data_IF_149310291982
#
_entry.id   IF_149310291982
#
_cell.length_a   1.000
_cell.length_b   1.000
_cell.length_c   1.000
_cell.angle_alpha   90.00
_cell.angle_beta   90.00
_cell.angle_gamma   90.00
#
_symmetry.space_group_name_H-M   'P 1'
#
loop_
_entity.id
_entity.type
_entity.pdbx_description
1 polymer ?
#
# COMPACT_ATOMS: atom_id res chain seq x y z
N UNK A 1 -35.04 -56.99 73.49
CA UNK A 1 -34.66 -56.52 71.93
C UNK A 1 -35.83 -56.25 71.61
N UNK A 2 -36.63 -54.94 71.38
CA UNK A 2 -35.54 -53.89 70.40
C UNK A 2 -35.61 -53.93 68.99
N UNK A 3 -36.67 -52.47 68.69
CA UNK A 3 -37.09 -52.45 67.55
C UNK A 3 -36.71 -51.09 67.41
N UNK A 4 -36.48 -50.64 66.26
CA UNK A 4 -36.02 -48.99 66.40
C UNK A 4 -37.35 -47.78 65.62
N UNK A 5 -37.14 -46.91 65.57
CA UNK A 5 -37.96 -46.04 64.47
C UNK A 5 -36.95 -45.40 63.71
N UNK A 6 -37.88 -46.00 62.32
CA UNK A 6 -36.99 -45.20 61.15
C UNK A 6 -36.88 -43.38 61.16
N UNK A 7 -35.95 -42.83 60.96
CA UNK A 7 -35.62 -41.47 60.40
C UNK A 7 -36.04 -41.23 58.90
N UNK A 8 -36.89 -41.06 58.83
CA UNK A 8 -37.13 -40.51 57.10
C UNK A 8 -36.06 -39.32 57.12
N UNK A 9 -34.78 -39.10 56.41
CA UNK A 9 -34.04 -37.43 56.27
C UNK A 9 -34.64 -37.15 54.98
N UNK A 10 -35.01 -36.34 55.24
CA UNK A 10 -35.55 -35.12 54.02
C UNK A 10 -34.67 -34.30 53.61
N UNK A 11 -33.99 -34.94 52.26
CA UNK A 11 -33.25 -34.38 51.53
C UNK A 11 -33.55 -32.73 51.29
N UNK A 12 -32.30 -31.64 51.33
CA UNK A 12 -33.07 -30.92 50.96
C UNK A 12 -33.41 -30.09 49.32
N UNK A 13 -34.65 -29.47 49.22
CA UNK A 13 -34.67 -29.32 47.91
C UNK A 13 -34.01 -28.21 47.41
N UNK A 14 -33.30 -27.50 48.21
CA UNK A 14 -32.43 -26.45 47.65
C UNK A 14 -31.04 -26.74 46.88
N UNK A 15 -30.86 -27.85 47.11
CA UNK A 15 -29.21 -28.21 46.61
C UNK A 15 -29.34 -28.24 44.87
N UNK A 16 -30.54 -29.01 44.63
CA UNK A 16 -30.37 -28.98 42.98
C UNK A 16 -30.37 -27.66 42.06
N UNK A 17 -31.25 -26.85 42.97
CA UNK A 17 -31.40 -24.98 42.28
C UNK A 17 -30.56 -24.36 42.53
N UNK A 18 -29.42 -24.68 43.67
CA UNK A 18 -28.42 -23.65 43.86
C UNK A 18 -27.17 -24.86 42.74
N UNK A 19 -27.36 -25.90 42.79
CA UNK A 19 -25.87 -26.54 41.67
C UNK A 19 -25.92 -26.27 40.59
N UNK A 20 -27.67 -26.35 39.78
CA UNK A 20 -28.18 -25.82 38.62
C UNK A 20 -27.44 -24.16 38.49
N UNK A 21 -27.77 -23.21 39.35
CA UNK A 21 -27.24 -21.60 39.31
C UNK A 21 -25.78 -21.54 39.20
N UNK A 22 -25.29 -22.05 40.12
CA UNK A 22 -23.87 -22.46 39.95
C UNK A 22 -23.08 -22.59 38.66
N UNK A 23 -23.22 -24.10 37.81
CA UNK A 23 -23.27 -24.64 36.83
C UNK A 23 -23.47 -23.59 35.66
N UNK A 24 -24.44 -22.75 35.77
CA UNK A 24 -24.88 -21.68 34.72
C UNK A 24 -23.93 -20.54 34.34
N UNK A 25 -23.52 -20.31 36.03
CA UNK A 25 -23.07 -19.38 36.14
C UNK A 25 -21.49 -19.22 35.54
N UNK A 26 -20.63 -20.60 36.14
CA UNK A 26 -19.48 -21.16 35.78
C UNK A 26 -19.64 -21.29 33.97
N UNK A 27 -20.46 -21.48 33.66
CA UNK A 27 -20.10 -22.07 32.23
C UNK A 27 -20.20 -20.72 31.32
N UNK A 28 -20.83 -19.44 32.12
CA UNK A 28 -21.50 -18.18 31.66
C UNK A 28 -19.83 -17.91 31.48
N UNK A 29 -19.35 -17.95 32.84
CA UNK A 29 -18.33 -17.10 33.23
C UNK A 29 -16.76 -17.83 32.14
N UNK A 30 -16.88 -18.93 31.92
CA UNK A 30 -15.91 -19.74 31.48
C UNK A 30 -16.33 -19.36 29.43
N UNK A 31 -17.62 -19.14 29.53
CA UNK A 31 -18.26 -18.72 27.86
C UNK A 31 -17.12 -17.11 27.82
N UNK A 32 -17.63 -16.42 28.70
CA UNK A 32 -17.02 -15.25 28.57
C UNK A 32 -15.46 -15.02 28.43
N UNK A 33 -14.79 -15.70 29.70
CA UNK A 33 -13.59 -15.89 29.50
C UNK A 33 -13.20 -16.25 28.15
N UNK A 34 -13.81 -17.44 27.51
CA UNK A 34 -13.79 -17.80 26.15
C UNK A 34 -13.36 -16.87 25.15
N UNK A 35 -14.58 -16.24 25.12
CA UNK A 35 -15.36 -15.20 24.32
C UNK A 35 -13.93 -13.67 24.52
N UNK A 36 -13.78 -13.42 25.33
CA UNK A 36 -12.65 -12.31 25.86
C UNK A 36 -11.23 -12.72 25.20
N UNK A 37 -10.79 -14.01 25.72
CA UNK A 37 -9.50 -14.62 25.42
C UNK A 37 -9.80 -14.80 23.54
N UNK A 38 -10.52 -15.42 23.13
CA UNK A 38 -11.02 -15.59 21.56
C UNK A 38 -10.94 -13.56 20.87
N UNK A 39 -11.88 -13.01 21.67
CA UNK A 39 -11.59 -11.63 21.24
C UNK A 39 -10.24 -10.78 21.92
N UNK A 40 -10.22 -10.92 22.34
CA UNK A 40 -8.61 -10.38 22.34
C UNK A 40 -7.37 -11.03 21.69
N UNK A 41 -7.06 -11.96 21.22
CA UNK A 41 -6.38 -13.08 20.29
C UNK A 41 -6.94 -13.06 19.03
N UNK A 42 -8.37 -12.34 18.23
CA UNK A 42 -8.98 -12.31 17.56
C UNK A 42 -9.08 -10.47 17.27
N UNK A 43 -7.81 -10.02 16.39
CA UNK A 43 -7.43 -8.75 16.35
C UNK A 43 -8.02 -8.24 15.26
N UNK A 44 -8.81 -8.48 14.33
CA UNK A 44 -9.64 -8.91 12.78
C UNK A 44 -9.54 -9.80 12.24
N UNK A 45 -10.54 -9.63 11.05
CA UNK A 45 -10.79 -11.08 9.94
C UNK A 45 -9.80 -10.50 8.90
N UNK A 46 -8.76 -9.29 9.41
CA UNK A 46 -7.84 -8.67 8.00
C UNK A 46 -6.07 -9.47 8.92
N UNK A 47 -5.92 -10.35 8.49
CA UNK A 47 -4.49 -11.11 9.14
C UNK A 47 -4.02 -10.66 10.45
N UNK A 48 -4.22 -10.09 11.23
CA UNK A 48 -3.75 -9.80 12.62
C UNK A 48 -3.70 -10.82 13.64
N UNK A 49 -3.95 -11.88 13.30
CA UNK A 49 -3.81 -13.51 14.08
C UNK A 49 -2.76 -14.24 13.40
N UNK A 50 -1.98 -13.53 12.37
CA UNK A 50 -0.59 -14.21 11.70
C UNK A 50 0.29 -13.52 12.45
N UNK A 51 1.42 -14.67 12.34
CA UNK A 51 2.80 -14.36 12.81
C UNK A 51 3.11 -13.34 11.62
N UNK A 52 4.60 -12.51 12.37
CA UNK A 52 5.00 -11.47 11.30
C UNK A 52 5.74 -12.35 10.11
N UNK A 53 6.11 -11.98 9.31
CA UNK A 53 6.67 -12.48 7.95
C UNK A 53 8.53 -12.79 8.49
N UNK A 54 9.10 -14.06 8.87
CA UNK A 54 10.41 -14.05 9.37
C UNK A 54 11.86 -13.41 8.74
N UNK A 55 11.27 -12.79 7.63
CA UNK A 55 12.13 -12.08 7.17
C UNK A 55 12.18 -10.60 7.31
N UNK A 56 11.08 -10.08 7.94
CA UNK A 56 11.09 -8.77 7.84
C UNK A 56 10.51 -8.51 9.49
N UNK A 57 11.38 -8.66 10.97
CA UNK A 57 10.56 -8.87 11.94
C UNK A 57 9.81 -7.04 12.49
N UNK A 58 8.45 -7.18 12.70
CA UNK A 58 7.79 -5.74 13.47
C UNK A 58 7.59 -6.39 14.52
N UNK A 59 8.02 -4.79 15.98
CA UNK A 59 7.37 -5.13 17.13
C UNK A 59 5.79 -5.49 16.91
N UNK A 60 5.39 -6.12 17.31
CA UNK A 60 3.85 -6.48 17.58
C UNK A 60 3.21 -4.98 18.37
N UNK A 61 1.90 -4.44 17.58
CA UNK A 61 1.36 -3.49 18.36
C UNK A 61 0.56 -4.00 19.89
N UNK A 62 1.14 -3.10 20.95
CA UNK A 62 0.43 -3.41 22.18
C UNK A 62 -0.48 -2.39 22.24
N UNK A 63 -1.60 -2.85 22.96
CA UNK A 63 -2.68 -2.34 23.10
C UNK A 63 -2.95 -2.34 24.30
N UNK A 64 -3.29 -1.26 25.13
CA UNK A 64 -3.87 -1.01 26.34
C UNK A 64 -5.33 -1.44 26.55
N UNK A 65 -5.50 -1.74 27.68
CA UNK A 65 -6.61 -2.64 28.14
C UNK A 65 -7.98 -2.35 27.78
N UNK A 66 -8.23 -0.47 27.58
CA UNK A 66 -9.43 0.06 27.34
C UNK A 66 -9.89 0.16 25.87
N UNK A 67 -8.45 0.03 24.91
CA UNK A 67 -8.49 0.14 23.35
C UNK A 67 -9.05 -1.39 23.03
N UNK A 68 -8.60 -2.38 24.02
CA UNK A 68 -9.16 -3.56 23.98
C UNK A 68 -10.47 -4.13 23.64
N UNK A 69 -11.13 -3.11 24.70
CA UNK A 69 -12.72 -3.76 25.05
C UNK A 69 -13.53 -2.74 23.56
N UNK A 70 -12.99 -1.49 23.41
CA UNK A 70 -13.42 -0.93 22.01
C UNK A 70 -12.84 -2.08 21.07
N UNK A 71 -12.35 -2.40 21.10
CA UNK A 71 -12.40 -3.19 19.52
C UNK A 71 -12.73 -4.42 19.49
N UNK A 72 -12.90 -5.28 20.65
CA UNK A 72 -13.46 -6.54 20.79
C UNK A 72 -15.28 -6.06 20.62
N UNK A 73 -15.52 -4.95 21.35
CA UNK A 73 -17.52 -4.83 20.87
C UNK A 73 -17.72 -4.24 19.38
N UNK A 74 -16.58 -3.65 18.33
CA UNK A 74 -16.29 -3.10 17.26
C UNK A 74 -16.32 -4.60 16.36
N UNK A 75 -15.82 -5.26 16.63
CA UNK A 75 -15.23 -6.69 15.96
C UNK A 75 -16.45 -8.04 16.22
N UNK A 76 -17.66 -7.96 17.24
CA UNK A 76 -18.37 -8.26 17.62
C UNK A 76 -19.34 -7.95 16.87
N UNK A 77 -19.65 -6.29 16.89
CA UNK A 77 -20.51 -5.69 15.87
C UNK A 77 -20.47 -5.83 14.40
N UNK A 78 -19.19 -6.05 13.96
CA UNK A 78 -18.74 -6.27 12.48
C UNK A 78 -18.54 -7.68 12.29
N UNK A 79 -18.86 -8.61 13.15
CA UNK A 79 -19.17 -10.00 12.88
C UNK A 79 -20.10 -10.21 11.78
N UNK A 80 -20.13 -11.74 10.94
CA UNK A 80 -20.74 -12.16 10.24
C UNK A 80 -22.42 -12.27 10.45
N UNK A 81 -22.76 -12.45 12.18
CA UNK A 81 -24.08 -12.09 12.67
C UNK A 81 -25.09 -10.78 12.08
N UNK A 82 -24.18 -9.98 12.28
CA UNK A 82 -24.64 -8.47 12.12
C UNK A 82 -25.27 -8.03 10.43
N UNK A 83 -24.80 -8.98 9.82
CA UNK A 83 -25.56 -8.95 8.73
C UNK A 83 -26.58 -9.43 8.41
N UNK A 84 -27.72 -8.49 8.01
CA UNK A 84 -28.93 -8.69 7.68
C UNK A 84 -28.52 -9.00 6.28
N UNK A 85 -29.15 -10.54 5.92
CA UNK A 85 -29.02 -10.58 4.46
C UNK A 85 -30.18 -9.97 3.60
N UNK A 86 -30.16 -8.36 3.92
CA UNK A 86 -30.91 -7.74 2.61
C UNK A 86 -30.63 -7.77 1.31
N UNK A 87 -31.68 -8.50 0.60
CA UNK A 87 -31.65 -8.44 -0.72
C UNK A 87 -31.26 -7.69 -1.22
N UNK A 88 -30.49 -7.22 -1.60
CA UNK A 88 -30.07 -6.26 -2.30
C UNK A 88 -30.15 -6.63 -3.87
N UNK A 89 -31.56 -6.12 -4.08
CA UNK A 89 -31.67 -5.39 -5.55
C UNK A 89 -30.25 -5.08 -6.25
N UNK A 90 -29.90 -6.30 -7.37
CA UNK A 90 -28.73 -5.19 -8.06
C UNK A 90 -29.36 -4.20 -8.83
N UNK A 91 -28.50 -2.70 -8.54
CA UNK A 91 -29.00 -1.64 -9.55
C UNK A 91 -28.75 -1.60 -10.89
N UNK A 92 -29.42 -2.00 -11.86
CA UNK A 92 -29.54 -2.04 -13.30
C UNK A 92 -27.73 -0.80 -13.71
N UNK A 93 -27.24 -1.37 -14.43
CA UNK A 93 -25.99 -0.88 -14.54
C UNK A 93 -26.15 0.72 -15.98
N UNK A 94 -25.90 1.48 -15.75
CA UNK A 94 -25.43 2.59 -16.70
C UNK A 94 -24.90 1.91 -17.86
N UNK A 95 -25.72 1.84 -19.07
CA UNK A 95 -24.82 1.07 -20.34
C UNK A 95 -23.53 2.08 -20.61
N UNK A 96 -22.90 0.51 -20.36
CA UNK A 96 -21.60 0.86 -21.32
C UNK A 96 -21.11 2.21 -22.98
N UNK A 97 -20.86 2.78 -22.33
CA UNK A 97 -20.72 3.68 -23.43
C UNK A 97 -19.63 3.28 -24.59
N UNK A 98 -19.76 3.47 -25.89
CA UNK A 98 -18.66 2.76 -27.07
C UNK A 98 -17.18 3.32 -26.52
N UNK A 99 -16.49 2.17 -26.51
CA UNK A 99 -15.25 2.09 -26.25
C UNK A 99 -14.45 2.85 -27.59
N UNK A 100 -13.81 3.90 -27.23
CA UNK A 100 -12.78 4.62 -27.82
C UNK A 100 -11.73 3.74 -28.64
N UNK A 101 -11.05 4.21 -29.42
CA UNK A 101 -10.19 3.25 -30.43
C UNK A 101 -9.48 2.43 -29.31
N UNK A 102 -8.60 1.56 -29.19
CA UNK A 102 -7.87 0.49 -28.62
C UNK A 102 -6.62 1.38 -28.47
N UNK A 103 -6.39 2.49 -27.32
CA UNK A 103 -4.88 2.95 -26.82
C UNK A 103 -4.11 1.87 -27.16
N UNK A 104 -3.05 1.99 -27.69
CA UNK A 104 -1.80 1.28 -27.50
C UNK A 104 -1.66 1.31 -26.17
N UNK A 105 -1.48 0.20 -25.72
CA UNK A 105 -0.86 -0.04 -24.66
C UNK A 105 0.71 0.99 -24.49
N UNK A 106 0.88 1.91 -23.24
CA UNK A 106 1.91 2.56 -22.81
C UNK A 106 3.31 1.80 -23.54
N UNK A 107 4.19 2.35 -23.55
CA UNK A 107 5.76 1.69 -23.78
C UNK A 107 5.80 1.02 -22.81
N UNK A 108 5.68 1.52 -21.13
CA UNK A 108 6.19 0.99 -20.24
C UNK A 108 5.14 0.22 -19.81
N UNK A 109 4.39 -0.80 -20.26
CA UNK A 109 3.91 -2.02 -20.23
C UNK A 109 4.83 -3.04 -20.90
N UNK A 110 5.72 -2.55 -21.60
CA UNK A 110 6.57 -3.48 -21.84
C UNK A 110 7.48 -4.34 -20.82
N UNK A 111 7.38 -3.65 -19.50
CA UNK A 111 8.30 -4.33 -18.15
C UNK A 111 7.73 -5.08 -17.80
N UNK A 112 5.96 -5.55 -17.55
CA UNK A 112 6.03 -6.38 -17.43
C UNK A 112 6.17 -7.79 -18.47
N UNK A 113 6.40 -7.87 -19.40
CA UNK A 113 7.04 -8.57 -20.36
C UNK A 113 8.22 -9.34 -20.01
N UNK A 114 8.94 -7.55 -19.75
CA UNK A 114 10.46 -8.19 -19.37
C UNK A 114 10.60 -9.00 -17.49
N UNK A 115 9.80 -8.42 -16.97
CA UNK A 115 9.71 -8.62 -15.45
C UNK A 115 9.16 -10.44 -15.37
N UNK A 116 8.48 -10.45 -16.48
CA UNK A 116 7.80 -12.27 -16.99
C UNK A 116 8.94 -12.98 -17.58
N UNK A 117 9.76 -12.43 -18.19
CA UNK A 117 11.08 -12.94 -19.07
C UNK A 117 11.22 -14.40 -18.70
N UNK A 118 11.57 -14.71 -17.47
CA UNK A 118 12.30 -15.39 -16.25
C UNK A 118 11.41 -16.83 -17.27
N UNK A 119 10.40 -16.92 -17.05
CA UNK A 119 9.44 -18.02 -17.27
C UNK A 119 8.89 -18.01 -18.82
N UNK A 120 9.22 -17.10 -19.84
CA UNK A 120 8.50 -16.95 -20.94
C UNK A 120 8.37 -18.22 -21.78
N UNK A 121 9.61 -19.24 -21.91
CA UNK A 121 10.02 -20.27 -22.08
C UNK A 121 9.07 -21.85 -21.56
N UNK A 122 9.74 -21.78 -20.02
CA UNK A 122 9.37 -22.89 -18.96
C UNK A 122 7.91 -22.90 -18.53
N UNK A 123 7.70 -21.60 -19.01
CA UNK A 123 6.29 -21.53 -17.62
C UNK A 123 6.52 -20.95 -16.29
N UNK A 124 5.26 -20.88 -15.79
CA UNK A 124 5.08 -21.08 -14.09
C UNK A 124 4.50 -22.50 -13.69
N UNK A 125 5.58 -23.51 -13.19
CA UNK A 125 5.10 -24.84 -12.77
C UNK A 125 4.69 -24.41 -11.38
N UNK A 126 3.26 -25.48 -11.00
CA UNK A 126 3.08 -25.42 -9.48
C UNK A 126 4.33 -25.87 -8.31
N UNK A 127 5.58 -26.30 -8.92
CA UNK A 127 6.37 -26.44 -7.86
C UNK A 127 7.11 -24.87 -7.40
N UNK A 128 7.06 -23.98 -8.42
CA UNK A 128 7.78 -22.94 -8.74
C UNK A 128 6.76 -21.99 -8.04
N UNK A 129 5.40 -22.09 -7.40
CA UNK A 129 4.33 -21.39 -6.33
C UNK A 129 4.92 -22.59 -5.32
N UNK A 130 4.96 -23.76 -5.18
CA UNK A 130 5.38 -24.45 -3.67
C UNK A 130 6.69 -23.72 -3.30
N UNK A 131 7.61 -23.44 -3.92
CA UNK A 131 9.10 -22.69 -3.34
C UNK A 131 8.44 -21.03 -3.16
N UNK A 132 8.11 -20.35 -4.00
CA UNK A 132 7.83 -18.84 -3.80
C UNK A 132 6.93 -18.82 -2.55
N UNK A 133 6.06 -19.90 -1.94
CA UNK A 133 5.77 -19.59 -1.28
C UNK A 133 5.98 -19.30 0.22
N UNK A 134 7.12 -20.03 0.14
CA UNK A 134 8.64 -20.22 1.70
C UNK A 134 8.09 -18.58 1.59
N UNK A 135 8.46 -17.31 0.78
CA UNK A 135 9.10 -16.10 0.97
C UNK A 135 7.42 -15.24 0.84
N UNK A 136 6.11 -15.87 0.06
CA UNK A 136 5.21 -15.03 0.31
C UNK A 136 4.88 -14.52 1.65
N UNK A 137 4.04 -13.58 2.08
CA UNK A 137 2.94 -13.75 2.80
C UNK A 137 1.51 -13.55 2.59
N UNK A 138 0.87 -14.04 1.26
CA UNK A 138 -0.15 -14.14 0.96
C UNK A 138 -0.08 -14.75 -0.62
N UNK A 139 -1.23 -15.64 -0.53
CA UNK A 139 -1.97 -16.25 -1.58
C UNK A 139 -2.87 -15.62 -2.78
N UNK A 140 -2.93 -15.62 -3.47
CA UNK A 140 -3.90 -15.51 -4.44
C UNK A 140 -4.40 -16.10 -5.36
N UNK A 141 -5.54 -16.38 -5.46
CA UNK A 141 -5.94 -17.47 -6.33
C UNK A 141 -7.56 -16.78 -7.59
N UNK A 142 -7.52 -16.76 -8.57
CA UNK A 142 -8.44 -16.25 -9.35
C UNK A 142 -8.63 -17.59 -10.30
N UNK A 143 -10.43 -17.76 -9.61
CA UNK A 143 -10.98 -18.79 -10.75
C UNK A 143 -11.99 -18.61 -10.92
N UNK A 144 -12.86 -18.81 -12.20
CA UNK A 144 -13.99 -18.27 -12.63
C UNK A 144 -14.42 -16.73 -12.27
N UNK A 145 -13.75 -15.75 -12.01
CA UNK A 145 -13.57 -14.56 -11.79
C UNK A 145 -14.10 -14.09 -10.28
N UNK A 146 -14.13 -15.26 -9.26
CA UNK A 146 -14.00 -15.45 -7.86
C UNK A 146 -12.24 -15.28 -7.42
N UNK A 147 -12.34 -14.14 -6.47
CA UNK A 147 -11.02 -13.82 -6.13
C UNK A 147 -10.87 -15.12 -4.46
N UNK A 148 -10.50 -15.72 -4.47
CA UNK A 148 -9.35 -16.63 -3.05
C UNK A 148 -8.64 -16.01 -2.25
N UNK A 149 -8.30 -16.42 -1.20
CA UNK A 149 -6.95 -16.06 -0.93
C UNK A 149 -6.83 -16.57 1.00
N UNK A 150 -5.34 -17.15 0.13
CA UNK A 150 -5.04 -17.71 1.66
C UNK A 150 -3.63 -16.98 2.18
N UNK A 151 -3.86 -16.84 3.82
CA UNK A 151 -2.93 -15.96 4.37
C UNK A 151 -1.67 -16.64 5.23
N UNK A 152 -0.12 -16.31 4.75
CA UNK A 152 0.60 -17.39 5.67
C UNK A 152 0.88 -16.06 6.95
N UNK A 153 1.18 -14.52 6.07
CA UNK A 153 2.66 -13.81 7.36
C UNK A 153 1.40 -12.38 7.45
N UNK A 154 1.50 -11.63 8.62
CA UNK A 154 1.03 -10.29 8.70
C UNK A 154 2.04 -9.90 7.76
N UNK A 155 1.53 -8.60 7.77
CA UNK A 155 1.78 -7.60 6.92
C UNK A 155 1.88 -6.18 7.56
N UNK A 156 3.11 -5.22 7.33
CA UNK A 156 3.12 -3.99 7.63
C UNK A 156 1.74 -2.95 7.12
N UNK A 157 0.85 -2.53 8.49
CA UNK A 157 -0.03 -2.00 8.34
C UNK A 157 -1.06 -2.48 7.54
N UNK A 158 -2.28 -1.79 6.80
CA UNK A 158 -3.41 -2.12 5.99
C UNK A 158 -2.51 -2.81 4.98
N UNK A 159 -1.18 -3.08 4.51
CA UNK A 159 -0.90 -3.13 2.56
C UNK A 159 -1.62 -4.69 2.13
N UNK A 160 -1.61 -5.64 3.04
CA UNK A 160 -2.16 -6.34 2.46
C UNK A 160 -4.07 -6.09 2.08
N UNK A 161 -4.46 -6.01 3.10
CA UNK A 161 -6.08 -5.91 2.72
C UNK A 161 -5.96 -4.75 1.65
N UNK A 162 -5.57 -4.00 1.17
CA UNK A 162 -5.86 -2.89 -0.05
C UNK A 162 -4.91 -3.40 -1.25
N UNK A 163 -3.92 -4.31 -1.22
CA UNK A 163 -3.76 -5.10 -2.04
C UNK A 163 -5.21 -5.91 -2.55
N UNK A 164 -5.26 -6.96 -1.86
CA UNK A 164 -6.65 -7.40 -2.00
C UNK A 164 -7.81 -6.69 -2.56
N UNK A 165 -7.75 -5.69 -2.30
CA UNK A 165 -8.83 -4.58 -2.31
C UNK A 165 -9.21 -4.18 -3.20
N UNK A 166 -7.95 -3.68 -3.99
CA UNK A 166 -7.41 -3.56 -5.18
C UNK A 166 -8.14 -4.75 -6.63
N UNK A 167 -7.61 -5.77 -5.86
CA UNK A 167 -7.47 -7.41 -6.92
C UNK A 167 -9.18 -7.09 -7.16
N UNK A 168 -9.62 -6.98 -5.80
CA UNK A 168 -11.95 -7.01 -5.72
C UNK A 168 -12.15 -6.44 -6.88
N UNK A 169 -11.54 -4.92 -6.87
CA UNK A 169 -11.47 -3.70 -7.67
C UNK A 169 -11.45 -4.03 -9.51
N UNK A 170 -10.50 -4.69 -9.16
CA UNK A 170 -10.12 -4.60 -10.51
C UNK A 170 -11.47 -6.04 -11.28
N UNK A 171 -11.71 -6.86 -10.56
CA UNK A 171 -12.89 -8.15 -10.99
C UNK A 171 -13.88 -7.65 -10.74
N UNK A 172 -14.35 -6.57 -9.91
CA UNK A 172 -15.69 -5.66 -10.55
C UNK A 172 -15.71 -4.99 -11.49
N UNK A 173 -14.39 -4.57 -11.57
CA UNK A 173 -14.20 -3.82 -13.42
C UNK A 173 -14.36 -4.36 -14.43
N UNK A 174 -13.88 -5.56 -14.58
CA UNK A 174 -13.54 -6.30 -15.49
C UNK A 174 -14.25 -7.77 -15.52
N UNK A 175 -15.27 -7.82 -15.17
CA UNK A 175 -16.40 -9.25 -15.44
C UNK A 175 -15.73 -9.95 -16.73
N UNK A 176 -15.29 -11.11 -16.23
CA UNK A 176 -15.77 -12.10 -17.28
C UNK A 176 -14.01 -12.11 -18.21
N UNK A 177 -13.17 -10.82 -17.43
CA UNK A 177 -11.47 -10.67 -18.72
C UNK A 177 -10.58 -10.56 -17.79
N UNK A 178 -10.92 -10.94 -16.59
CA UNK A 178 -9.70 -11.70 -15.73
C UNK A 178 -9.65 -12.64 -15.84
N UNK A 179 -8.11 -13.11 -15.70
CA UNK A 179 -7.79 -14.20 -16.44
C UNK A 179 -8.05 -15.56 -14.99
N UNK A 180 -7.77 -16.66 -15.06
CA UNK A 180 -8.01 -17.49 -13.80
C UNK A 180 -6.00 -17.69 -13.76
N UNK A 181 -5.75 -17.00 -12.36
CA UNK A 181 -4.39 -17.15 -11.76
C UNK A 181 -4.23 -17.65 -10.61
N UNK A 182 -2.83 -17.60 -10.17
CA UNK A 182 -2.19 -18.31 -9.03
C UNK A 182 -1.23 -17.88 -8.55
N UNK A 183 -0.89 -16.49 -7.62
CA UNK A 183 0.32 -16.11 -7.47
C UNK A 183 0.81 -15.62 -5.99
N UNK A 184 1.59 -15.86 -6.13
CA UNK A 184 2.64 -15.62 -4.43
C UNK A 184 3.07 -14.24 -4.17
N UNK A 185 2.53 -13.47 -3.49
CA UNK A 185 2.66 -12.27 -3.27
C UNK A 185 3.66 -11.81 -1.40
N UNK A 186 4.58 -10.78 -1.78
CA UNK A 186 4.96 -10.47 -0.52
C UNK A 186 5.02 -8.85 -0.16
N UNK A 187 4.27 -8.45 0.79
CA UNK A 187 4.08 -7.21 1.32
C UNK A 187 4.48 -5.93 1.56
N UNK A 188 5.82 -6.53 2.08
CA UNK A 188 7.13 -5.88 3.01
C UNK A 188 8.31 -5.58 1.32
N UNK A 189 9.07 -4.33 1.82
CA UNK A 189 9.83 -3.47 1.03
C UNK A 189 10.38 -3.46 0.01
N UNK A 190 11.83 -4.75 0.71
CA UNK A 190 12.72 -4.99 0.15
C UNK A 190 12.14 -5.71 -1.34
N UNK A 191 12.59 -5.83 -2.27
CA UNK A 191 12.99 -6.59 -3.34
C UNK A 191 13.73 -8.76 -2.26
N UNK A 192 13.61 -9.91 -2.66
CA UNK A 192 13.59 -10.69 -2.01
C UNK A 192 14.18 -11.97 -2.96
N UNK A 193 14.04 -12.08 -4.05
CA UNK A 193 14.22 -13.13 -5.13
C UNK A 193 15.41 -12.84 -6.15
N UNK A 194 16.37 -12.59 -5.41
CA UNK A 194 18.02 -12.45 -5.89
C UNK A 194 18.33 -13.90 -7.29
N UNK A 195 18.59 -13.13 -8.47
CA UNK A 195 18.68 -13.67 -9.75
C UNK A 195 19.93 -14.45 -9.92
N UNK A 196 21.08 -14.44 -8.70
CA UNK A 196 22.24 -15.16 -8.30
C UNK A 196 21.59 -16.55 -7.87
N UNK A 197 20.86 -16.56 -6.55
CA UNK A 197 20.83 -17.64 -5.89
C UNK A 197 19.74 -18.11 -6.37
N UNK A 198 18.65 -17.48 -7.34
CA UNK A 198 17.92 -18.49 -7.54
C UNK A 198 17.94 -18.69 -9.41
N UNK A 199 19.73 -18.40 -9.97
CA UNK A 199 19.24 -18.85 -11.24
C UNK A 199 18.77 -19.92 -11.87
N UNK A 200 18.75 -21.22 -11.15
CA UNK A 200 18.37 -22.50 -11.53
C UNK A 200 16.71 -22.26 -11.72
N UNK A 201 16.26 -21.71 -10.91
CA UNK A 201 14.76 -22.37 -10.45
C UNK A 201 14.24 -20.82 -9.84
N UNK A 202 13.78 -19.43 -10.91
CA UNK A 202 13.31 -18.27 -10.75
C UNK A 202 11.86 -18.64 -10.29
N UNK A 203 11.27 -17.81 -9.08
CA UNK A 203 10.80 -17.32 -8.27
C UNK A 203 9.67 -16.87 -8.72
N UNK A 204 8.45 -16.60 -9.09
CA UNK A 204 7.43 -15.63 -9.27
C UNK A 204 6.99 -14.85 -8.15
N UNK A 205 7.19 -14.29 -7.26
CA UNK A 205 6.90 -13.54 -6.43
C UNK A 205 6.21 -11.66 -6.36
N UNK A 206 5.04 -11.86 -6.94
CA UNK A 206 4.96 -10.41 -6.54
C UNK A 206 5.11 -9.71 -5.63
N UNK A 207 5.79 -8.43 -5.77
CA UNK A 207 5.93 -7.72 -4.83
C UNK A 207 5.79 -6.10 -5.15
N UNK A 208 5.74 -4.84 -4.56
CA UNK A 208 5.66 -3.26 -4.56
C UNK A 208 7.04 -2.98 -5.63
N UNK A 209 8.11 -3.40 -5.48
CA UNK A 209 8.89 -2.82 -6.42
C UNK A 209 9.89 -4.64 -6.45
N UNK A 210 10.97 -4.24 -7.39
CA UNK A 210 12.23 -4.67 -7.78
C UNK A 210 13.70 -4.59 -8.03
N UNK A 211 14.50 -4.60 -8.56
CA UNK A 211 16.05 -3.87 -8.74
C UNK A 211 16.14 -4.85 -10.03
N UNK A 212 17.54 -4.66 -10.89
CA UNK A 212 17.64 -5.35 -11.52
C UNK A 212 18.37 -6.81 -11.47
N UNK A 213 18.79 -6.93 -9.83
CA UNK A 213 19.65 -8.26 -9.16
C UNK A 213 18.32 -8.96 -8.95
N UNK A 214 16.87 -8.73 -9.11
CA UNK A 214 16.29 -9.81 -8.21
C UNK A 214 14.90 -9.90 -9.80
N UNK A 215 14.47 -11.04 -9.28
CA UNK A 215 12.94 -12.00 -10.21
C UNK A 215 11.80 -11.17 -9.58
N UNK A 216 11.69 -10.31 -8.50
CA UNK A 216 10.61 -10.03 -7.54
C UNK A 216 9.84 -9.23 -9.01
N UNK A 217 8.12 -9.21 -9.11
CA UNK A 217 7.51 -8.88 -10.28
C UNK A 217 6.49 -7.50 -9.61
N UNK A 218 6.72 -6.63 -10.05
CA UNK A 218 6.51 -5.04 -9.75
C UNK A 218 5.09 -5.15 -9.45
N UNK A 219 3.82 -4.98 -8.87
CA UNK A 219 2.53 -4.39 -8.84
C UNK A 219 2.20 -3.30 -7.74
N UNK A 220 1.02 -2.65 -8.39
CA UNK A 220 0.70 -1.51 -7.65
C UNK A 220 0.62 -1.63 -6.64
N UNK A 221 1.20 -0.26 -5.78
CA UNK A 221 1.22 -0.53 -4.04
C UNK A 221 0.14 -0.54 -3.64
N UNK A 222 -0.43 -0.89 -2.38
CA UNK A 222 -1.72 -0.35 -1.55
C UNK A 222 -2.03 0.47 -1.80
N UNK A 223 -0.93 1.66 -1.78
CA UNK A 223 -1.68 3.08 -1.58
C UNK A 223 -2.84 3.43 -2.48
N UNK A 224 -2.61 2.93 -4.03
CA UNK A 224 -3.04 3.18 -5.20
C UNK A 224 -4.68 3.19 -4.26
N UNK A 225 -5.07 2.33 -3.91
CA UNK A 225 -6.67 1.75 -3.11
C UNK A 225 -6.64 2.65 -2.30
N UNK A 226 -5.59 3.29 -1.20
CA UNK A 226 -5.54 4.20 -0.24
C UNK A 226 -4.71 3.75 0.62
N UNK A 227 -4.42 4.61 2.07
CA UNK A 227 -3.45 4.50 2.89
C UNK A 227 -4.09 5.12 4.16
N UNK A 228 -5.45 4.46 5.14
CA UNK A 228 -6.07 4.76 5.92
C UNK A 228 -4.66 5.51 7.31
N UNK A 229 -3.80 4.51 7.65
CA UNK A 229 -2.81 5.05 8.49
C UNK A 229 -2.46 6.27 8.34
N UNK A 230 -2.13 6.84 6.93
CA UNK A 230 -1.51 8.40 6.58
C UNK A 230 -2.76 9.31 6.18
N UNK A 231 -3.67 8.69 6.53
CA UNK A 231 -4.97 10.07 5.95
C UNK A 231 -4.76 9.77 4.79
N UNK A 232 -4.48 8.81 3.41
CA UNK A 232 -4.02 9.21 2.05
C UNK A 232 -4.86 8.31 1.56
N UNK A 233 -5.98 9.02 1.31
CA UNK A 233 -7.32 8.63 -0.12
C UNK A 233 -6.79 7.02 -1.06
N UNK A 234 -7.57 7.07 -1.78
CA UNK A 234 -7.38 6.71 -2.94
C UNK A 234 -7.20 7.20 -4.14
N UNK A 235 -5.65 6.94 -5.13
CA UNK A 235 -5.23 7.72 -5.79
C UNK A 235 -6.12 8.63 -6.75
N UNK A 236 -7.63 7.78 -7.18
CA UNK A 236 -8.06 8.83 -8.28
C UNK A 236 -8.89 10.06 -7.53
N UNK A 237 -9.00 9.81 -5.78
CA UNK A 237 -9.74 11.24 -5.34
C UNK A 237 -8.32 12.46 -4.97
N UNK A 238 -7.29 11.29 -4.62
CA UNK A 238 -5.79 12.05 -4.06
C UNK A 238 -5.26 12.95 -5.13
N UNK A 239 -5.11 12.45 -6.69
CA UNK A 239 -5.17 13.29 -7.67
C UNK A 239 -5.82 14.15 -8.14
N UNK A 240 -7.25 14.29 -8.14
CA UNK A 240 -7.82 15.45 -7.98
C UNK A 240 -7.86 16.21 -6.97
N UNK A 241 -7.73 16.27 -6.03
CA UNK A 241 -7.17 17.11 -4.61
C UNK A 241 -6.11 17.71 -5.35
N UNK A 242 -4.89 17.03 -5.47
CA UNK A 242 -3.36 17.54 -5.93
C UNK A 242 -3.33 18.16 -6.93
N UNK A 243 -4.85 18.21 -7.79
CA UNK A 243 -4.54 18.65 -9.05
C UNK A 243 -5.54 20.60 -8.87
N UNK A 244 -6.15 20.38 -7.82
CA UNK A 244 -6.98 21.50 -7.59
C UNK A 244 -6.06 22.72 -6.56
N UNK A 245 -4.95 21.76 -6.00
CA UNK A 245 -3.94 22.23 -4.90
C UNK A 245 -3.20 22.88 -5.86
N UNK A 246 -2.43 21.80 -6.86
CA UNK A 246 -1.65 22.72 -7.94
C UNK A 246 -1.44 24.12 -8.80
N UNK A 247 -2.73 24.28 -9.04
CA UNK A 247 -3.68 25.05 -9.93
C UNK A 247 -3.94 26.46 -9.11
N UNK A 248 -3.84 26.64 -7.60
CA UNK A 248 -4.18 27.79 -6.88
C UNK A 248 -2.74 28.89 -6.71
N UNK A 249 -1.73 28.02 -7.18
CA UNK A 249 -0.59 29.48 -7.48
C UNK A 249 -0.45 28.75 -8.81
N UNK A 250 0.06 30.10 -9.97
CA UNK A 250 0.70 29.43 -11.24
C UNK A 250 2.30 29.38 -11.24
N UNK A 251 3.11 28.77 -12.17
CA UNK A 251 4.08 28.53 -12.14
C UNK A 251 5.05 29.46 -11.77
N UNK A 252 4.62 30.83 -11.88
CA UNK A 252 5.99 31.80 -11.92
C UNK A 252 5.16 32.34 -10.53
N UNK A 253 4.40 31.87 -9.80
CA UNK A 253 4.25 32.22 -8.27
C UNK A 253 4.74 31.39 -7.04
N UNK A 254 5.17 30.21 -7.88
CA UNK A 254 5.59 28.95 -7.14
C UNK A 254 6.97 29.85 -6.21
N UNK A 255 7.30 29.17 -5.15
CA UNK A 255 8.73 29.16 -4.53
C UNK A 255 9.70 28.81 -5.54
N UNK A 256 10.59 29.25 -5.73
CA UNK A 256 11.84 28.96 -6.52
C UNK A 256 12.80 28.18 -6.25
N UNK A 257 12.45 27.03 -5.25
CA UNK A 257 13.29 26.47 -4.36
C UNK A 257 12.50 24.88 -4.98
N UNK A 258 13.73 23.88 -4.64
CA UNK A 258 13.52 22.51 -4.43
C UNK A 258 12.78 22.30 -3.14
N UNK A 259 11.69 21.54 -2.73
CA UNK A 259 11.07 21.05 -1.69
C UNK A 259 11.13 19.42 -1.53
N UNK A 260 11.23 19.23 -0.38
CA UNK A 260 11.05 17.75 0.07
C UNK A 260 10.49 17.69 1.82
N UNK A 261 9.41 16.72 1.84
CA UNK A 261 8.78 16.45 3.20
C UNK A 261 9.16 15.40 3.36
N UNK A 262 9.92 14.09 4.12
CA UNK A 262 9.66 12.84 4.46
C UNK A 262 10.46 12.49 5.74
N UNK A 263 10.28 10.79 5.68
CA UNK A 263 10.81 10.48 7.36
C UNK A 263 12.34 10.11 6.93
N UNK A 264 13.27 10.24 7.69
CA UNK A 264 14.52 9.90 7.12
C UNK A 264 14.66 8.70 8.09
N UNK A 265 14.38 8.62 9.14
CA UNK A 265 14.60 7.23 9.99
C UNK A 265 13.63 6.00 9.58
N UNK A 266 14.86 5.91 8.25
CA UNK A 266 13.98 4.26 7.53
C UNK A 266 14.82 4.00 6.95
N UNK A 267 16.13 3.91 7.57
CA UNK A 267 17.69 3.47 7.39
C UNK A 267 17.78 3.47 5.78
N UNK A 268 16.95 4.72 4.97
CA UNK A 268 18.06 5.60 3.96
C UNK A 268 19.11 6.18 3.99
N UNK A 269 20.15 5.86 3.42
CA UNK A 269 21.03 6.64 3.32
C UNK A 269 21.64 7.83 2.84
N UNK A 270 20.59 7.86 1.86
CA UNK A 270 20.12 9.22 0.50
C UNK A 270 19.58 9.88 1.64
N UNK A 271 18.13 9.83 2.07
CA UNK A 271 17.68 10.68 2.72
C UNK A 271 17.61 11.25 4.27
N UNK A 272 18.97 10.59 4.64
CA UNK A 272 20.00 10.89 5.66
C UNK A 272 20.85 12.05 5.06
N UNK A 273 21.61 11.95 4.20
CA UNK A 273 22.29 13.55 3.07
C UNK A 273 21.66 13.77 2.50
N UNK A 274 20.11 14.03 2.51
CA UNK A 274 19.53 14.62 1.86
C UNK A 274 19.04 15.89 2.65
N UNK A 275 18.98 15.69 3.88
CA UNK A 275 19.03 16.35 5.33
C UNK A 275 19.75 17.54 5.49
N UNK A 276 21.23 17.11 5.04
CA UNK A 276 22.63 18.37 5.02
C UNK A 276 22.29 19.62 3.76
N UNK A 277 21.52 19.08 3.08
CA UNK A 277 21.31 20.14 1.84
C UNK A 277 19.97 20.81 1.93
N UNK A 278 19.18 20.94 3.65
CA UNK A 278 18.49 22.05 3.52
C UNK A 278 19.09 23.57 4.37
N UNK A 279 19.18 24.14 3.02
CA UNK A 279 19.81 25.76 3.15
C UNK A 279 18.96 26.16 1.70
N UNK A 280 18.16 27.50 1.70
CA UNK A 280 17.58 27.47 1.02
C UNK A 280 18.25 28.76 -0.46
N UNK A 281 19.57 29.19 0.78
CA UNK A 281 20.06 30.05 -0.40
C UNK A 281 21.75 29.44 -0.73
N UNK A 282 22.45 28.83 0.22
CA UNK A 282 23.25 27.84 -0.48
C UNK A 282 22.92 26.90 -1.55
N UNK A 283 21.62 26.15 -1.48
CA UNK A 283 21.08 24.78 -2.04
C UNK A 283 20.20 24.98 -2.85
N UNK A 284 19.35 26.30 -2.73
CA UNK A 284 18.21 26.03 -3.46
C UNK A 284 16.87 25.26 -3.36
N UNK A 285 17.28 24.67 -1.63
CA UNK A 285 16.44 23.50 -0.90
C UNK A 285 16.13 23.94 0.38
N UNK A 286 14.80 23.46 0.51
CA UNK A 286 13.86 23.53 2.19
C UNK A 286 13.21 21.86 2.12
N UNK A 287 14.16 21.53 2.87
CA UNK A 287 14.35 19.79 3.44
C UNK A 287 13.49 20.18 4.85
N UNK A 288 11.94 19.13 4.99
CA UNK A 288 11.53 18.81 6.07
C UNK A 288 11.39 17.62 6.32
N UNK A 289 11.64 17.07 7.99
CA UNK A 289 11.09 16.45 8.30
C UNK A 289 9.93 15.72 8.91
N UNK A 290 9.45 14.61 7.84
CA UNK A 290 8.33 14.30 8.36
C UNK A 290 8.34 13.41 10.00
N UNK A 291 7.18 14.07 10.72
CA UNK A 291 6.87 12.90 11.69
C UNK A 291 5.15 12.70 12.03
N UNK A 292 5.33 11.50 11.94
CA UNK A 292 4.36 10.42 11.52
C UNK A 292 3.32 10.61 12.63
N UNK A 293 4.24 10.55 14.11
CA UNK A 293 3.09 10.83 15.61
C UNK A 293 2.58 12.15 15.84
N UNK A 294 3.45 13.10 15.20
CA UNK A 294 2.51 14.07 15.21
C UNK A 294 1.43 14.53 14.60
N UNK A 295 1.99 14.12 13.11
CA UNK A 295 0.52 14.24 12.10
C UNK A 295 -0.55 13.97 12.81
N UNK A 296 -0.40 12.52 13.06
CA UNK A 296 -1.93 11.85 13.33
C UNK A 296 -2.01 12.00 14.92
N UNK A 297 -1.81 12.71 15.52
CA UNK A 297 -2.62 13.40 16.50
C UNK A 297 -2.76 15.17 15.80
N UNK A 298 -2.68 15.75 14.88
CA UNK A 298 -2.77 16.35 14.30
C UNK A 298 -4.32 16.39 13.23
N UNK A 299 -4.06 15.44 12.47
CA UNK A 299 -5.12 15.29 11.70
C UNK A 299 -4.29 14.78 10.27
N UNK A 300 -3.07 14.84 10.52
CA UNK A 300 -2.08 15.00 8.79
C UNK A 300 -2.33 16.46 8.21
N UNK A 301 -3.09 17.79 8.78
CA UNK A 301 -3.19 18.99 8.12
C UNK A 301 -1.77 19.34 7.43
N UNK A 302 -0.73 19.19 8.05
CA UNK A 302 0.78 19.76 7.82
C UNK A 302 1.27 18.58 6.55
N UNK A 303 1.01 17.63 6.59
CA UNK A 303 1.45 16.43 5.33
C UNK A 303 0.11 16.22 4.42
N UNK A 304 -0.86 17.32 4.15
CA UNK A 304 -1.77 17.02 3.09
C UNK A 304 -0.83 17.59 1.91
N UNK A 305 -1.13 16.27 0.92
CA UNK A 305 -0.43 16.81 -0.26
C UNK A 305 -1.28 17.66 -1.08
N UNK A 306 -2.07 17.93 -1.24
CA UNK A 306 -2.02 18.86 -1.90
C UNK A 306 -1.59 20.65 -1.43
N UNK A 307 -1.39 20.97 -0.22
CA UNK A 307 -1.08 22.10 0.19
C UNK A 307 0.85 21.87 -0.25
N UNK A 308 1.37 20.91 -0.48
CA UNK A 308 2.21 20.86 -0.60
C UNK A 308 3.16 20.99 -2.00
N UNK A 309 2.51 21.49 -2.95
CA UNK A 309 2.54 22.20 -4.61
C UNK A 309 2.91 23.26 -4.90
N UNK A 310 3.34 23.88 -3.72
CA UNK A 310 3.39 25.62 -3.87
C UNK A 310 5.25 25.58 -4.47
N UNK A 311 6.12 24.94 -4.54
CA UNK A 311 7.15 24.93 -5.10
C UNK A 311 7.40 24.82 -6.47
N UNK A 312 7.91 25.27 -7.20
CA UNK A 312 8.61 25.08 -8.41
C UNK A 312 9.12 23.83 -8.48
N UNK A 313 9.94 23.24 -7.79
CA UNK A 313 11.00 22.01 -7.58
C UNK A 313 10.57 20.90 -6.44
N UNK A 314 9.94 19.94 -6.89
CA UNK A 314 9.85 18.94 -5.89
C UNK A 314 11.02 17.77 -6.13
N UNK A 315 11.21 16.96 -4.86
CA UNK A 315 12.41 16.05 -4.72
C UNK A 315 11.69 14.70 -4.51
N UNK A 316 12.03 13.74 -5.52
CA UNK A 316 11.78 12.30 -4.84
C UNK A 316 13.60 11.78 -4.34
N UNK A 317 13.29 11.03 -3.21
CA UNK A 317 14.29 10.33 -2.05
C UNK A 317 13.75 8.95 -1.93
N UNK A 318 14.33 7.61 -2.26
CA UNK A 318 13.55 6.32 -1.55
C UNK A 318 13.94 6.50 -0.52
N UNK A 319 12.77 5.44 0.16
CA UNK A 319 12.77 5.44 1.89
C UNK A 319 13.76 3.74 2.02
N UNK A 320 13.06 2.89 2.71
CA UNK A 320 13.77 1.84 2.91
C UNK A 320 13.96 0.76 1.89
N UNK A 321 12.96 0.91 0.42
CA UNK A 321 13.18 0.69 -0.52
C UNK A 321 12.48 1.85 -1.40
N UNK A 322 11.82 1.01 -2.62
CA UNK A 322 11.37 2.50 -3.46
C UNK A 322 9.79 3.33 -2.58
N UNK A 323 9.48 4.57 -2.84
CA UNK A 323 8.94 5.49 -2.19
C UNK A 323 7.48 5.69 -2.96
N UNK A 324 6.52 5.37 -2.01
CA UNK A 324 5.22 5.79 -2.17
C UNK A 324 4.64 7.38 -3.15
N UNK A 325 5.92 8.14 -2.34
CA UNK A 325 5.17 9.57 -2.95
C UNK A 325 5.81 10.00 -4.33
N UNK A 326 6.50 9.23 -5.11
CA UNK A 326 6.61 9.26 -6.34
C UNK A 326 6.06 9.99 -7.66
N UNK A 327 4.83 8.98 -7.29
CA UNK A 327 3.61 9.51 -7.69
C UNK A 327 2.71 10.51 -7.60
N UNK A 328 2.90 11.35 -6.64
CA UNK A 328 2.01 12.33 -6.19
C UNK A 328 2.71 13.54 -6.08
N UNK A 329 4.47 13.53 -6.21
CA UNK A 329 5.64 14.46 -6.78
C UNK A 329 4.93 14.70 -8.18
N UNK A 330 5.31 13.82 -8.94
CA UNK A 330 4.62 13.96 -10.14
C UNK A 330 3.69 14.60 -10.60
N UNK A 331 2.54 14.60 -9.50
CA UNK A 331 1.07 15.15 -10.34
C UNK A 331 1.09 16.38 -9.67
N UNK A 332 2.00 17.25 -8.29
CA UNK A 332 1.95 18.62 -8.11
C UNK A 332 2.25 19.84 -9.05
N UNK A 333 2.00 19.48 -10.40
CA UNK A 333 2.53 20.82 -11.14
C UNK A 333 4.20 21.43 -11.07
N UNK A 334 5.04 20.58 -10.57
CA UNK A 334 6.18 21.18 -10.01
C UNK A 334 7.23 20.25 -10.89
N UNK A 335 8.40 20.78 -11.16
CA UNK A 335 9.74 19.88 -11.76
C UNK A 335 9.74 18.95 -10.53
N UNK A 336 9.91 17.55 -11.20
CA UNK A 336 10.37 16.44 -10.46
C UNK A 336 11.85 16.44 -10.23
N UNK A 337 12.79 16.34 -9.21
CA UNK A 337 13.50 16.31 -9.07
C UNK A 337 13.94 14.96 -8.46
N UNK A 338 14.12 13.73 -9.35
CA UNK A 338 14.62 12.16 -8.73
C UNK A 338 15.98 12.05 -8.42
N UNK A 339 16.41 11.94 -7.29
CA UNK A 339 17.78 11.26 -7.03
C UNK A 339 17.53 9.97 -7.75
N UNK A 340 18.65 9.72 -8.43
CA UNK A 340 18.94 8.21 -9.05
C UNK A 340 18.22 7.07 -8.11
N UNK A 341 17.01 6.39 -8.87
CA UNK A 341 16.33 5.29 -7.89
C UNK A 341 17.35 3.99 -8.18
N UNK A 342 17.70 3.44 -6.60
CA UNK A 342 17.92 2.25 -6.88
C UNK A 342 16.51 1.04 -7.28
N UNK A 343 15.17 1.51 -6.80
CA UNK A 343 14.19 0.28 -6.96
C UNK A 343 13.60 0.83 -7.84
N UNK A 344 12.70 -0.28 -8.56
CA UNK A 344 11.91 -0.18 -9.99
C UNK A 344 10.94 -0.27 -9.20
N UNK A 345 9.48 0.83 -9.37
CA UNK A 345 8.07 -0.12 -9.24
C UNK A 345 7.78 -0.61 -11.09
N UNK A 346 6.38 -0.80 -10.74
CA UNK A 346 5.66 -1.22 -12.30
C UNK A 346 5.07 0.19 -13.11
N UNK A 347 5.52 0.98 -12.58
CA UNK A 347 5.40 2.59 -13.46
C UNK A 347 6.50 3.34 -13.65
N UNK A 348 8.01 3.02 -12.69
CA UNK A 348 9.10 4.39 -12.42
C UNK A 348 9.41 3.67 -13.93
N UNK A 349 9.47 2.71 -14.37
CA UNK A 349 10.44 2.85 -15.46
C UNK A 349 9.99 3.21 -17.04
N UNK A 350 8.75 3.36 -16.74
CA UNK A 350 8.19 4.29 -17.52
C UNK A 350 8.68 5.90 -17.73
N UNK A 351 9.32 5.95 -16.75
CA UNK A 351 9.90 7.81 -16.74
C UNK A 351 11.34 8.10 -17.70
N UNK A 352 11.30 8.92 -18.06
CA UNK A 352 12.55 8.95 -19.10
C UNK A 352 13.24 10.14 -18.54
N UNK A 353 14.59 10.56 -18.09
CA UNK A 353 15.15 11.17 -17.65
C UNK A 353 15.04 12.49 -18.69
N UNK A 354 15.04 14.05 -18.12
CA UNK A 354 14.92 15.05 -18.70
C UNK A 354 14.04 15.01 -19.82
N UNK A 355 13.28 14.37 -19.57
CA UNK A 355 11.91 14.26 -20.33
C UNK A 355 10.90 14.31 -19.27
N UNK A 356 10.45 12.99 -18.22
CA UNK A 356 9.31 13.71 -17.59
C UNK A 356 10.06 14.25 -16.08
N UNK A 357 11.82 14.01 -15.75
CA UNK A 357 11.54 14.18 -14.61
C UNK A 357 13.40 15.20 -14.66
N UNK A 358 13.71 15.64 -13.42
CA UNK A 358 15.22 16.33 -13.65
C UNK A 358 15.97 15.06 -12.65
N UNK A 359 17.31 14.15 -13.09
CA UNK A 359 17.85 12.97 -12.59
C UNK A 359 19.01 14.01 -11.85
N UNK A 360 18.81 13.50 -10.20
CA UNK A 360 20.21 13.86 -9.42
C UNK A 360 20.86 13.23 -8.98
N UNK A 361 22.06 13.50 -9.26
CA UNK A 361 23.09 12.27 -8.26
C UNK A 361 23.30 12.28 -7.13
N UNK A 362 23.27 11.28 -6.89
CA UNK A 362 23.11 11.03 -5.25
C UNK A 362 24.84 11.29 -4.51
N UNK A 363 25.48 11.13 -5.51
CA UNK A 363 27.42 10.96 -5.47
C UNK A 363 27.65 12.47 -4.97
N UNK A 364 26.60 13.58 -5.23
CA UNK A 364 27.06 14.92 -5.20
C UNK A 364 25.46 15.89 -4.95
N UNK A 365 25.09 15.43 -3.80
CA UNK A 365 23.46 15.09 -3.71
C UNK A 365 23.14 17.29 -3.95
N UNK A 366 23.86 17.71 -2.67
CA UNK A 366 23.26 19.62 -2.77
C UNK A 366 23.63 20.38 -3.82
N UNK A 367 24.91 19.97 -4.26
CA UNK A 367 25.21 20.36 -5.76
C UNK A 367 24.26 20.30 -6.81
N UNK A 368 24.20 19.09 -6.18
CA UNK A 368 23.45 18.86 -8.15
C UNK A 368 21.99 19.09 -7.86
N UNK A 369 21.50 19.36 -6.76
CA UNK A 369 20.00 19.72 -6.61
C UNK A 369 19.91 21.50 -7.27
N UNK A 370 21.28 21.99 -5.93
CA UNK A 370 21.44 23.08 -6.81
C UNK A 370 21.40 23.23 -8.45
N UNK A 371 22.45 23.03 -8.79
CA UNK A 371 22.84 22.90 -10.00
C UNK A 371 21.08 22.77 -11.18
N UNK A 372 20.80 21.99 -10.57
CA UNK A 372 18.84 21.33 -11.04
C UNK A 372 18.43 22.99 -11.06
N UNK A 373 18.49 23.34 -9.61
CA UNK A 373 17.45 24.65 -9.51
C UNK A 373 17.92 25.96 -10.08
N UNK A 374 18.98 26.19 -10.11
CA UNK A 374 19.62 27.52 -10.68
C UNK A 374 19.32 27.37 -12.11
N UNK A 375 19.75 26.01 -13.19
CA UNK A 375 19.11 26.03 -14.33
C UNK A 375 17.85 25.73 -14.45
N UNK A 376 16.91 25.64 -13.55
CA UNK A 376 15.45 25.82 -13.95
C UNK A 376 14.64 27.53 -13.89
N UNK A 377 15.55 28.00 -12.71
CA UNK A 377 15.47 29.56 -12.29
C UNK A 377 15.60 30.28 -14.02
N UNK A 378 16.90 30.18 -14.52
CA UNK A 378 17.65 30.38 -15.90
C UNK A 378 16.82 30.00 -17.14
N UNK A 379 15.96 29.67 -16.79
CA UNK A 379 15.04 28.71 -18.42
C UNK A 379 13.65 28.88 -17.55
N UNK A 380 13.01 29.83 -17.49
CA UNK A 380 11.96 29.95 -16.75
C UNK A 380 10.50 29.33 -17.68
N UNK A 381 9.89 28.12 -17.63
CA UNK A 381 8.43 27.56 -18.19
C UNK A 381 7.48 29.00 -19.12
N UNK A 382 7.82 29.39 -19.84
CA UNK A 382 6.82 30.15 -20.51
C UNK A 382 5.12 29.69 -20.26
N UNK A 383 4.81 29.98 -19.33
CA UNK A 383 3.12 30.11 -19.26
C UNK A 383 2.03 29.76 -20.14
N UNK A 384 2.72 30.76 -21.00
CA UNK A 384 1.51 31.12 -22.22
C UNK A 384 2.22 30.42 -24.20
N UNK A 385 1.37 29.28 -24.34
CA UNK A 385 1.30 28.90 -25.78
C UNK A 385 2.13 27.30 -26.21
N UNK A 386 1.58 26.92 -26.76
CA UNK A 386 2.16 25.60 -27.13
C UNK A 386 3.23 25.69 -27.70
N UNK A 387 4.58 25.84 -26.42
CA UNK A 387 5.90 26.02 -27.20
C UNK A 387 7.05 24.97 -26.37
N UNK A 388 7.56 24.30 -27.20
CA UNK A 388 8.88 23.01 -26.81
C UNK A 388 8.70 22.65 -25.68
N UNK A 389 8.90 23.70 -24.53
CA UNK A 389 9.31 23.32 -23.49
C UNK A 389 8.90 23.14 -22.54
N UNK A 390 7.37 22.93 -22.74
CA UNK A 390 6.33 23.10 -21.89
C UNK A 390 5.82 21.73 -22.25
N UNK A 391 6.46 20.86 -23.78
CA UNK A 391 6.49 19.85 -23.71
C UNK A 391 7.08 18.86 -23.36
N UNK A 392 8.28 19.01 -22.21
CA UNK A 392 9.43 18.45 -21.87
C UNK A 392 8.70 17.14 -20.63
N UNK A 393 8.46 18.19 -19.67
CA UNK A 393 7.99 17.84 -18.58
C UNK A 393 6.08 17.45 -18.32
N UNK A 394 5.58 17.78 -19.82
CA UNK A 394 4.35 17.39 -19.77
C UNK A 394 3.81 16.54 -19.39
N UNK A 395 3.85 16.09 -17.78
CA UNK A 395 3.03 14.51 -17.49
C UNK A 395 1.50 13.92 -17.70
N UNK A 396 1.86 13.95 -18.87
CA UNK A 396 0.60 13.21 -19.26
C UNK A 396 1.06 12.12 -19.16
N UNK A 397 1.70 11.37 -18.48
CA UNK A 397 1.89 9.54 -17.78
C UNK A 397 1.00 9.64 -16.29
N UNK A 398 0.87 11.01 -15.50
CA UNK A 398 0.51 10.79 -14.42
C UNK A 398 -1.09 10.54 -14.09
N UNK A 399 -2.33 10.69 -15.72
CA UNK A 399 -3.62 10.48 -16.05
C UNK A 399 -3.27 9.17 -15.82
N UNK A 400 -2.25 8.62 -17.00
CA UNK A 400 -2.19 6.86 -17.25
C UNK A 400 -1.85 6.34 -15.67
N UNK A 401 -0.94 6.46 -14.85
CA UNK A 401 -0.50 5.80 -13.28
C UNK A 401 -1.41 5.11 -12.99
N UNK A 402 -2.84 5.72 -12.50
CA UNK A 402 -3.96 5.12 -12.04
C UNK A 402 -4.95 4.33 -13.13
N UNK A 403 -4.88 4.64 -14.20
CA UNK A 403 -5.88 3.62 -14.87
C UNK A 403 -4.94 2.60 -15.14
N UNK A 404 -3.83 2.96 -14.88
CA UNK A 404 -2.74 1.73 -15.62
C UNK A 404 -2.74 0.48 -14.21
N UNK A 405 -2.59 1.05 -12.60
CA UNK A 405 -2.34 0.31 -11.99
C UNK A 405 -4.22 -0.46 -11.91
N UNK A 406 -4.97 -0.26 -12.36
CA UNK A 406 -6.49 -0.87 -12.68
C UNK A 406 -6.63 -1.46 -13.62
N UNK A 407 -5.62 -1.46 -14.71
CA UNK A 407 -5.52 -2.63 -15.96
C UNK A 407 -5.66 -3.71 -16.00
N UNK A 408 -6.49 -4.83 -17.07
CA UNK A 408 -6.47 -6.08 -16.77
C UNK A 408 -5.16 -6.51 -17.19
N UNK A 409 -4.35 -5.78 -18.09
CA UNK A 409 -2.85 -6.13 -18.48
C UNK A 409 -1.61 -6.71 -17.04
N UNK A 410 -2.12 -6.37 -16.33
CA UNK A 410 -1.18 -6.40 -15.10
C UNK A 410 -1.40 -8.25 -14.24
N UNK A 411 -2.22 -8.73 -14.73
CA UNK A 411 -2.45 -10.09 -14.07
C UNK A 411 -2.16 -10.88 -15.72
N UNK A 412 -2.16 -10.33 -16.96
CA UNK A 412 -2.08 -11.33 -18.16
C UNK A 412 -0.84 -11.31 -18.37
#
# INVERSE_FOLDING_TARGET
>A
MGLSPKNTARAPSYLLPGVSALAAFSITALLLYKVDDFASQTKTVAGHNLDPTPWHLFPAKTFGEQTRQARAYKIIHCSYLACHSGTSTIPEQPQAHPSKPTEKCLDFFRWIHHDLEPWARTGISLSHLAEAQKFAAFRVVIVAGKLYVDLYYTCVQSRMMFTIWGLLLLLKRYPGKVPDVDMMFDCMDRPRINVTEHKSMPLPLFRYCTTEDHYDIPFPDWSFWGWPETNLRPWDEELRDIKRGSQRISWSKKWPQAYWKGNPDVQSPVRLELLKCNHSRMWGAQIMRQDWAEEARIGYEQSKLSNQCNYQYKIYAEGYAWSVSLKYILSCGSLALIISPDYEDFFSRGLIPKKNYWPVSPNNLCPSIKYAVDWGTKHPFEDNDHGQHSLLYKNNTVGCIGGCAKKKDIIK
#
